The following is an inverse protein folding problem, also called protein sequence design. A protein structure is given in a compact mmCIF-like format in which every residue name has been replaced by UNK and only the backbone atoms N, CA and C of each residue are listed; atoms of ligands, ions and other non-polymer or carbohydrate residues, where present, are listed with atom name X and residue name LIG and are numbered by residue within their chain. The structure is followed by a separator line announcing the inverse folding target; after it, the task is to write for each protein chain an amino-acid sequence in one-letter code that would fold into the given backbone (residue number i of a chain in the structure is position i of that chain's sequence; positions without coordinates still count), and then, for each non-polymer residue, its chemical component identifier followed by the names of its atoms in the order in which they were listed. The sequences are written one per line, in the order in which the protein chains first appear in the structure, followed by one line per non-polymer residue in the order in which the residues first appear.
data_IF_308163037198
#
_entry.id   IF_308163037198
#
_cell.length_a   1.000
_cell.length_b   1.000
_cell.length_c   1.000
_cell.angle_alpha   90.00
_cell.angle_beta   90.00
_cell.angle_gamma   90.00
#
_symmetry.space_group_name_H-M   'P 1'
#
loop_
_entity.id
_entity.type
_entity.pdbx_description
1 polymer ?
#
# COMPACT_ATOMS: atom_id res chain seq x y z
N UNK A 1 3.78 -11.29 -12.54
CA UNK A 1 5.24 -10.72 -12.17
C UNK A 1 6.19 -10.74 -13.45
N UNK A 2 6.92 -9.40 -13.19
CA UNK A 2 7.65 -8.99 -14.75
C UNK A 2 9.28 -10.12 -14.59
N UNK A 3 10.26 -10.39 -15.51
CA UNK A 3 11.46 -10.68 -15.42
C UNK A 3 12.21 -10.09 -14.88
N UNK A 4 12.07 -8.76 -14.54
CA UNK A 4 13.35 -7.47 -13.70
C UNK A 4 12.85 -8.26 -12.40
N UNK A 5 11.20 -8.17 -11.26
CA UNK A 5 11.81 -8.64 -10.49
C UNK A 5 11.64 -10.21 -9.92
N UNK A 6 11.44 -11.13 -10.95
CA UNK A 6 12.49 -12.23 -10.53
C UNK A 6 13.90 -12.65 -10.13
N UNK A 7 14.61 -11.28 -11.19
CA UNK A 7 15.92 -11.14 -11.05
C UNK A 7 16.23 -10.35 -9.52
N UNK A 8 15.44 -9.54 -9.28
CA UNK A 8 15.12 -8.99 -8.27
C UNK A 8 15.23 -9.86 -6.75
N UNK A 9 14.58 -10.46 -7.23
CA UNK A 9 14.06 -11.33 -5.64
C UNK A 9 15.64 -12.90 -5.45
N UNK A 10 16.12 -12.83 -6.54
CA UNK A 10 17.46 -13.44 -6.53
C UNK A 10 18.40 -12.83 -5.53
N UNK A 11 18.59 -11.66 -5.84
CA UNK A 11 19.69 -10.49 -5.53
C UNK A 11 19.05 -10.74 -4.01
N UNK A 12 18.87 -10.74 -3.09
CA UNK A 12 18.69 -11.02 -1.49
C UNK A 12 17.55 -12.81 -1.10
N UNK A 13 18.49 -13.03 0.04
CA UNK A 13 16.95 -13.94 0.46
C UNK A 13 16.39 -13.94 0.94
N UNK A 14 14.87 -14.65 1.03
CA UNK A 14 13.80 -14.18 1.68
C UNK A 14 14.04 -13.40 2.82
N UNK A 15 15.13 -14.04 3.47
CA UNK A 15 14.54 -13.52 5.07
C UNK A 15 15.62 -12.17 5.46
N UNK A 16 16.51 -11.83 4.08
CA UNK A 16 17.26 -10.12 4.23
C UNK A 16 15.53 -9.60 4.10
N UNK A 17 14.58 -10.00 2.53
CA UNK A 17 13.53 -9.08 2.15
C UNK A 17 12.81 -9.26 3.52
N UNK A 18 12.23 -9.94 4.31
CA UNK A 18 11.25 -9.64 5.43
C UNK A 18 12.07 -9.20 6.25
N UNK A 19 13.43 -9.55 6.74
CA UNK A 19 13.86 -8.77 7.85
C UNK A 19 13.91 -6.65 7.57
N UNK A 20 14.19 -6.58 5.83
CA UNK A 20 14.27 -5.46 5.80
C UNK A 20 12.93 -4.86 5.99
N UNK A 21 12.18 -5.23 5.66
CA UNK A 21 10.23 -4.64 5.46
C UNK A 21 9.97 -4.76 6.66
N UNK A 22 10.00 -5.88 7.69
CA UNK A 22 9.94 -6.11 9.25
C UNK A 22 10.64 -4.58 9.68
N UNK A 23 11.84 -4.29 9.93
CA UNK A 23 12.16 -2.87 10.24
C UNK A 23 11.63 -1.71 9.63
N UNK A 24 11.31 -1.10 8.39
CA UNK A 24 10.13 -0.71 8.33
C UNK A 24 8.76 -0.62 9.02
N UNK A 25 8.06 -1.47 9.39
CA UNK A 25 6.98 -1.60 9.81
C UNK A 25 6.60 -1.07 11.10
N UNK A 26 6.27 -0.02 11.68
CA UNK A 26 6.21 0.37 13.33
C UNK A 26 5.66 -0.89 14.51
N UNK A 27 5.62 -0.87 15.48
CA UNK A 27 5.66 -1.73 16.06
C UNK A 27 4.01 -1.82 16.58
N UNK A 28 3.37 -0.46 16.47
CA UNK A 28 1.61 -0.56 16.82
C UNK A 28 1.06 -1.61 15.39
N UNK A 29 1.67 -1.50 14.23
CA UNK A 29 1.68 -1.95 12.89
C UNK A 29 1.58 -3.95 13.63
N UNK A 30 3.00 -4.03 14.01
CA UNK A 30 2.96 -5.43 13.84
C UNK A 30 2.30 -5.95 14.81
N UNK A 31 2.03 -5.08 16.00
CA UNK A 31 0.99 -5.51 17.42
C UNK A 31 -1.03 -5.74 16.56
N UNK A 32 -0.77 -5.05 15.86
CA UNK A 32 -2.57 -5.02 14.49
C UNK A 32 -2.33 -6.14 14.13
N UNK A 33 -0.76 -6.38 13.04
CA UNK A 33 -1.01 -7.34 12.02
C UNK A 33 -0.57 -8.77 12.49
N UNK A 34 -0.32 -8.74 13.87
CA UNK A 34 0.51 -10.19 14.58
C UNK A 34 -0.32 -10.81 15.40
N UNK A 35 -1.52 -10.28 15.54
CA UNK A 35 -2.47 -11.19 16.09
C UNK A 35 -2.82 -12.22 15.61
N UNK A 36 -3.91 -13.13 16.34
CA UNK A 36 -4.75 -14.85 16.02
C UNK A 36 -5.64 -14.05 15.00
N UNK A 37 -6.55 -12.99 14.91
CA UNK A 37 -6.99 -12.37 14.64
C UNK A 37 -6.75 -11.47 13.20
N UNK A 38 -7.97 -11.44 12.08
CA UNK A 38 -7.83 -9.95 11.42
C UNK A 38 -7.77 -9.20 12.18
N UNK A 39 -6.83 -7.77 12.06
CA UNK A 39 -6.65 -6.35 12.32
C UNK A 39 -9.06 -6.03 12.22
N UNK A 40 -9.10 -5.76 13.64
CA UNK A 40 -10.54 -4.79 13.25
C UNK A 40 -10.63 -3.25 12.68
N UNK A 41 -11.26 -3.01 12.48
CA UNK A 41 -11.86 -1.66 11.45
C UNK A 41 -10.90 -0.44 12.49
N UNK A 42 -11.37 -0.80 13.44
CA UNK A 42 -10.98 0.47 15.06
C UNK A 42 -9.62 0.03 15.15
N UNK A 43 -9.34 -0.85 15.52
CA UNK A 43 -7.34 -1.53 15.03
C UNK A 43 -6.79 -0.52 14.14
N UNK A 44 -7.18 -0.55 12.96
CA UNK A 44 -6.90 0.16 12.01
C UNK A 44 -6.72 1.01 12.13
N UNK A 45 -7.80 1.21 12.19
CA UNK A 45 -8.19 3.43 12.47
C UNK A 45 -7.29 4.10 13.60
N UNK A 46 -7.26 3.09 14.44
CA UNK A 46 -6.30 3.75 15.72
C UNK A 46 -4.78 3.87 15.38
N UNK A 47 -4.26 3.30 14.49
CA UNK A 47 -3.16 3.59 13.47
C UNK A 47 -2.79 4.82 12.82
N UNK A 48 -1.28 5.33 13.43
CA UNK A 48 -1.39 6.80 13.24
C UNK A 48 -0.81 7.02 11.66
N UNK A 49 -0.76 8.05 11.02
CA UNK A 49 -0.41 8.67 9.90
C UNK A 49 0.81 9.37 10.04
N UNK A 50 1.78 8.91 9.66
CA UNK A 50 3.26 9.74 9.79
C UNK A 50 3.62 10.56 9.40
N UNK A 51 3.98 11.64 9.32
CA UNK A 51 4.07 12.73 8.62
C UNK A 51 5.61 13.06 8.34
N UNK A 52 5.63 12.26 6.97
CA UNK A 52 7.32 12.00 6.46
C UNK A 52 7.36 12.11 5.00
N UNK A 53 8.80 12.44 4.27
CA UNK A 53 8.32 12.25 2.91
C UNK A 53 9.56 11.16 2.89
N UNK A 54 9.27 10.73 3.65
CA UNK A 54 9.92 9.06 3.26
C UNK A 54 9.15 8.13 2.87
N UNK A 55 10.30 7.06 1.80
CA UNK A 55 9.20 6.02 0.90
C UNK A 55 8.72 4.75 2.16
N UNK A 56 7.50 4.33 1.63
CA UNK A 56 7.08 3.59 2.81
C UNK A 56 5.12 2.80 1.87
N UNK A 57 5.11 2.25 2.81
CA UNK A 57 3.21 1.10 2.42
C UNK A 57 2.32 2.36 3.55
N UNK A 58 1.46 2.76 3.04
CA UNK A 58 0.21 3.56 3.55
C UNK A 58 -1.35 2.72 3.32
N UNK A 59 -2.11 2.65 4.16
CA UNK A 59 -3.46 2.01 4.22
C UNK A 59 -4.47 3.93 4.00
N UNK A 60 -5.55 3.16 3.18
CA UNK A 60 -6.95 4.54 3.50
C UNK A 60 -8.01 3.77 3.83
N UNK A 61 -8.58 4.03 5.04
CA UNK A 61 -9.71 3.52 5.23
C UNK A 61 -10.91 4.55 4.59
N UNK A 62 -11.76 4.23 3.63
CA UNK A 62 -12.85 4.68 3.37
C UNK A 62 -14.14 3.71 3.62
N UNK A 63 -15.18 4.75 3.87
CA UNK A 63 -16.86 4.34 4.30
C UNK A 63 -17.50 4.48 2.98
N UNK A 64 -18.76 3.66 2.31
CA UNK A 64 -19.58 3.81 1.71
C UNK A 64 -20.22 5.54 1.65
N UNK A 65 -20.58 5.71 0.66
CA UNK A 65 -21.74 6.87 0.99
C UNK A 65 -23.08 6.35 1.12
N UNK A 66 -23.65 5.22 0.75
CA UNK A 66 -24.71 4.57 0.86
C UNK A 66 -24.81 3.85 2.32
N UNK A 67 -25.68 3.80 3.14
CA UNK A 67 -25.86 2.68 4.06
C UNK A 67 -26.67 1.41 3.47
N UNK A 68 -25.95 0.84 2.51
CA UNK A 68 -26.47 -0.10 2.38
C UNK A 68 -26.17 -1.38 3.05
N UNK A 69 -26.99 -1.86 3.84
CA UNK A 69 -27.09 -3.06 4.89
C UNK A 69 -26.86 -4.54 4.44
N UNK A 70 -26.24 -4.47 3.53
CA UNK A 70 -26.42 -5.78 2.89
C UNK A 70 -24.70 -6.44 2.11
N UNK A 71 -23.93 -5.04 2.38
CA UNK A 71 -22.67 -5.35 1.84
C UNK A 71 -21.72 -4.47 2.83
N UNK A 72 -20.47 -5.25 3.43
CA UNK A 72 -19.41 -3.68 4.35
C UNK A 72 -19.13 -2.54 3.45
N UNK A 73 -20.09 -1.68 4.82
CA UNK A 73 -19.81 -0.36 4.41
C UNK A 73 -18.45 0.48 4.57
N UNK A 74 -17.08 -0.57 4.58
CA UNK A 74 -15.90 -0.13 5.73
C UNK A 74 -14.92 -1.01 4.34
N UNK A 75 -14.37 -0.27 3.70
CA UNK A 75 -13.42 -0.42 2.96
C UNK A 75 -11.69 0.20 2.80
N UNK A 76 -10.80 -0.85 2.32
CA UNK A 76 -9.41 -0.79 2.84
C UNK A 76 -8.88 -0.61 1.80
N UNK A 77 -7.70 0.26 1.25
CA UNK A 77 -7.17 0.78 -0.13
C UNK A 77 -5.82 0.14 0.59
N UNK A 78 -4.81 -0.25 0.42
CA UNK A 78 -3.51 -0.54 0.22
C UNK A 78 -2.94 0.32 -1.05
N UNK A 79 -1.78 1.22 -0.21
CA UNK A 79 -0.66 1.40 -1.80
C UNK A 79 0.66 1.91 -1.04
N UNK A 80 1.62 2.31 -2.09
CA UNK A 80 2.86 2.37 -1.61
C UNK A 80 3.35 4.44 -2.09
N UNK A 81 4.05 4.60 -1.53
CA UNK A 81 5.11 5.46 -1.80
C UNK A 81 6.37 5.68 -2.62
N UNK A 82 6.81 4.57 -3.36
CA UNK A 82 8.17 4.33 -3.75
C UNK A 82 9.14 5.63 -4.33
N UNK A 83 8.36 6.68 -4.71
CA UNK A 83 8.67 7.77 -5.96
C UNK A 83 10.01 8.30 -5.09
N UNK A 84 11.18 8.53 -5.43
CA UNK A 84 11.79 9.36 -4.99
C UNK A 84 11.74 10.91 -4.70
N UNK A 85 11.94 11.48 -3.85
CA UNK A 85 11.74 12.81 -3.49
C UNK A 85 10.63 13.88 -3.02
N UNK A 86 9.99 12.48 -2.99
CA UNK A 86 8.47 13.22 -2.03
C UNK A 86 7.16 12.05 -1.20
N UNK A 87 7.99 10.65 -1.37
CA UNK A 87 7.15 9.66 -0.35
C UNK A 87 6.29 10.14 0.27
N UNK A 88 5.70 9.34 1.29
CA UNK A 88 4.13 9.50 1.71
C UNK A 88 3.08 10.77 1.83
N UNK A 89 3.81 11.55 2.41
CA UNK A 89 3.43 12.71 2.26
C UNK A 89 3.26 13.32 0.82
N UNK A 90 3.47 13.06 -0.29
CA UNK A 90 3.52 14.15 -1.58
C UNK A 90 1.88 13.17 -2.15
N UNK A 91 2.44 11.37 -2.07
CA UNK A 91 1.41 10.88 -2.22
C UNK A 91 0.23 10.32 -1.21
N UNK A 92 0.28 11.29 -0.76
CA UNK A 92 -1.29 11.04 0.14
C UNK A 92 -1.61 12.85 -0.56
N UNK A 93 -1.02 13.34 -0.62
CA UNK A 93 -0.93 14.82 -1.07
C UNK A 93 -2.45 14.64 -2.42
N UNK A 94 -1.66 14.13 -3.26
CA UNK A 94 -1.76 13.19 -4.78
C UNK A 94 -3.31 12.77 -4.56
N UNK A 95 -3.73 11.77 -3.78
CA UNK A 95 -4.93 11.40 -3.29
C UNK A 95 -5.98 12.12 -2.60
N UNK A 96 -5.88 13.00 -2.42
CA UNK A 96 -6.53 14.22 -1.63
C UNK A 96 -6.52 14.93 -2.28
N UNK A 97 -5.81 15.94 -3.26
CA UNK A 97 -5.89 17.03 -4.34
C UNK A 97 -6.98 16.69 -5.14
N UNK A 98 -7.71 17.79 -5.08
CA UNK A 98 -9.05 17.99 -5.67
C UNK A 98 -8.44 17.77 -7.46
N UNK A 99 -8.83 17.23 -8.22
CA UNK A 99 -8.18 16.73 -9.67
C UNK A 99 -9.69 17.08 -10.37
N UNK A 100 -9.01 17.71 -12.09
CA UNK A 100 -10.44 17.27 -13.00
C UNK A 100 -10.59 16.20 -13.60
N UNK A 101 -11.62 15.49 -13.65
CA UNK A 101 -11.99 13.98 -13.94
C UNK A 101 -10.99 12.94 -14.84
N UNK A 102 -10.12 14.46 -15.91
CA UNK A 102 -9.30 13.38 -16.99
C UNK A 102 -7.78 13.23 -16.36
N UNK A 103 -7.43 13.48 -15.04
CA UNK A 103 -6.52 13.53 -14.40
C UNK A 103 -6.71 12.70 -12.86
N UNK A 104 -7.96 12.39 -13.06
CA UNK A 104 -7.84 11.60 -11.87
C UNK A 104 -7.11 10.61 -11.87
N UNK A 105 -6.49 10.29 -10.33
CA UNK A 105 -5.70 8.64 -10.05
C UNK A 105 -6.61 7.50 -10.10
N UNK A 106 -6.02 6.57 -10.29
CA UNK A 106 -6.84 5.32 -10.19
C UNK A 106 -7.74 5.30 -8.99
N UNK A 107 -7.31 5.44 -7.59
CA UNK A 107 -8.07 5.46 -6.46
C UNK A 107 -9.35 6.34 -6.64
N UNK A 108 -8.54 7.98 -7.23
CA UNK A 108 -9.32 8.74 -6.85
C UNK A 108 -10.94 8.26 -7.83
N UNK A 109 -10.37 7.87 -9.16
CA UNK A 109 -11.46 6.94 -9.95
C UNK A 109 -12.61 5.77 -9.45
N UNK A 110 -11.78 5.17 -8.74
CA UNK A 110 -12.08 4.11 -7.59
C UNK A 110 -13.47 4.52 -6.72
N UNK A 111 -12.76 5.32 -6.01
CA UNK A 111 -13.57 5.91 -4.75
C UNK A 111 -14.65 6.56 -5.37
N UNK A 112 -14.88 7.26 -6.37
CA UNK A 112 -16.28 8.01 -7.44
C UNK A 112 -16.80 6.83 -7.66
N UNK A 113 -16.27 5.86 -8.41
CA UNK A 113 -17.26 4.66 -8.88
C UNK A 113 -17.74 3.61 -8.19
N UNK A 114 -17.00 3.42 -6.81
CA UNK A 114 -17.40 2.68 -5.66
C UNK A 114 -19.03 3.58 -4.39
N UNK A 115 -18.70 4.75 -5.14
CA UNK A 115 -19.87 6.01 -4.30
C UNK A 115 -19.09 5.95 -2.75
N UNK A 116 -17.51 6.23 -2.99
CA UNK A 116 -17.10 6.52 -1.33
C UNK A 116 -16.94 7.47 -0.85
N UNK A 117 -16.87 7.43 0.70
CA UNK A 117 -16.71 9.00 0.91
C UNK A 117 -15.36 9.59 0.82
N UNK A 118 -14.93 10.43 0.34
CA UNK A 118 -13.04 11.37 -0.27
C UNK A 118 -12.82 11.92 0.87
N UNK A 119 -13.71 11.30 2.47
CA UNK A 119 -12.90 12.16 3.69
C UNK A 119 -12.10 11.28 4.42
N UNK A 120 -11.80 9.65 3.94
CA UNK A 120 -10.94 8.62 4.51
C UNK A 120 -10.01 8.88 5.05
N UNK A 121 -9.74 8.35 6.16
CA UNK A 121 -8.40 8.15 7.16
C UNK A 121 -7.12 7.31 6.38
N UNK A 122 -6.04 8.58 6.66
CA UNK A 122 -5.00 7.40 5.85
C UNK A 122 -4.73 6.83 7.26
N UNK A 123 -3.85 5.83 7.17
CA UNK A 123 -2.98 4.97 7.77
C UNK A 123 -1.38 4.81 7.41
N UNK A 124 0.01 4.68 8.50
CA UNK A 124 0.75 4.64 7.81
C UNK A 124 0.88 3.24 8.35
N UNK A 125 1.92 2.40 7.24
CA UNK A 125 2.30 0.82 7.48
C UNK A 125 3.45 0.42 7.19
N UNK A 126 4.20 1.33 6.86
CA UNK A 126 5.85 0.97 7.06
C UNK A 126 6.16 2.23 6.49
N UNK A 127 7.38 2.54 6.74
CA UNK A 127 8.07 3.94 6.53
C UNK A 127 9.64 3.32 6.11
N UNK A 128 10.52 3.54 5.04
CA UNK A 128 11.84 2.81 4.90
C UNK A 128 12.81 4.50 4.79
N UNK A 129 13.64 4.81 5.21
CA UNK A 129 14.14 5.97 5.22
C UNK A 129 14.90 5.81 3.62
N UNK A 130 14.97 7.42 3.03
CA UNK A 130 15.33 7.45 1.78
C UNK A 130 16.59 8.67 1.83
N UNK A 131 17.79 8.38 2.54
CA UNK A 131 18.58 9.44 2.44
C UNK A 131 19.74 9.71 1.84
N UNK A 132 19.99 9.06 0.76
CA UNK A 132 20.59 8.56 -0.19
C UNK A 132 20.25 8.86 -1.69
N UNK A 133 21.27 9.99 -2.09
CA UNK A 133 20.67 10.32 -3.77
C UNK A 133 21.59 8.71 -4.73
N UNK A 134 22.13 7.91 -3.71
CA UNK A 134 22.97 6.88 -4.77
C UNK A 134 21.76 6.06 -5.46
N UNK A 135 21.93 5.78 -6.91
CA UNK A 135 21.00 5.04 -7.44
C UNK A 135 20.41 3.80 -6.97
N UNK A 136 21.14 2.91 -6.99
CA UNK A 136 21.87 1.92 -5.90
C UNK A 136 20.32 1.54 -4.43
N UNK A 137 20.85 2.52 -4.12
CA UNK A 137 20.13 2.70 -2.44
C UNK A 137 18.49 3.13 -3.44
N UNK A 138 18.44 4.07 -4.16
CA UNK A 138 17.05 4.87 -4.21
C UNK A 138 16.40 3.53 -4.67
N UNK A 139 17.22 2.31 -5.58
CA UNK A 139 16.13 1.14 -6.25
C UNK A 139 16.26 0.32 -4.87
N UNK A 140 17.17 -0.17 -4.54
CA UNK A 140 16.98 -1.05 -3.26
C UNK A 140 15.67 -0.64 -2.45
N UNK A 141 15.85 0.51 -2.04
CA UNK A 141 14.36 1.34 -0.78
C UNK A 141 13.09 0.75 -1.99
N UNK A 142 13.17 1.08 -3.20
CA UNK A 142 11.82 0.99 -4.15
C UNK A 142 11.18 -0.50 -4.25
N UNK A 143 12.32 -1.27 -4.63
CA UNK A 143 12.02 -2.77 -4.42
C UNK A 143 11.75 -3.10 -2.98
N UNK A 144 12.15 -2.91 -1.80
CA UNK A 144 11.75 -2.69 -0.64
C UNK A 144 10.31 -2.46 -0.63
N UNK A 145 9.93 -1.52 -0.89
CA UNK A 145 8.91 -0.70 -0.39
C UNK A 145 7.49 -1.47 -1.02
N UNK A 146 8.01 -1.40 -2.58
CA UNK A 146 7.20 -1.97 -3.82
C UNK A 146 6.80 -3.56 -3.63
N UNK A 147 7.77 -4.64 -2.43
CA UNK A 147 7.39 -5.96 -2.29
C UNK A 147 6.36 -6.23 -1.19
N UNK A 148 7.39 -4.62 0.17
CA UNK A 148 5.98 -4.91 0.82
C UNK A 148 4.78 -4.01 1.13
N UNK A 149 4.37 -3.55 0.02
CA UNK A 149 3.57 -2.97 -0.66
C UNK A 149 2.30 -4.44 -0.95
N UNK A 150 2.92 -5.48 -1.65
CA UNK A 150 2.62 -6.26 -2.38
C UNK A 150 2.30 -7.31 -1.45
N UNK A 151 2.82 -7.43 -0.13
CA UNK A 151 2.88 -8.57 1.14
C UNK A 151 1.62 -8.47 1.97
N UNK A 152 2.04 -6.56 2.38
CA UNK A 152 0.98 -6.20 3.23
C UNK A 152 -0.59 -5.72 2.29
N UNK A 153 -0.66 -6.04 1.44
CA UNK A 153 -2.02 -5.97 0.17
C UNK A 153 -2.44 -7.74 0.41
N UNK A 154 -1.69 -8.50 0.74
CA UNK A 154 -1.99 -10.03 0.51
C UNK A 154 -2.44 -9.98 1.90
N UNK A 155 -1.57 -9.53 2.88
CA UNK A 155 -2.12 -9.80 4.72
C UNK A 155 -3.18 -8.67 4.93
N UNK A 156 -3.60 -7.65 4.70
CA UNK A 156 -4.69 -7.44 4.86
C UNK A 156 -6.27 -7.39 3.60
N UNK A 157 -6.05 -8.48 2.66
CA UNK A 157 -6.65 -9.36 1.90
C UNK A 157 -7.25 -8.15 1.12
N UNK A 158 -6.60 -7.07 0.99
CA UNK A 158 -6.88 -5.44 -0.13
C UNK A 158 -6.50 -6.00 -1.73
N UNK A 159 -7.09 -7.82 -2.09
CA UNK A 159 -7.00 -7.78 -3.35
C UNK A 159 -7.42 -7.53 -4.71
N UNK A 160 -7.58 -7.14 -5.67
CA UNK A 160 -8.31 -6.81 -6.80
C UNK A 160 -8.82 -7.71 -7.24
N UNK A 161 -10.17 -7.93 -7.24
CA UNK A 161 -11.01 -8.91 -7.96
C UNK A 161 -10.67 -9.17 -9.39
N UNK A 162 -10.77 -10.19 -10.22
CA UNK A 162 -10.26 -11.37 -8.96
C UNK A 162 -9.43 -12.08 -9.20
N UNK A 163 -8.58 -12.39 -7.54
CA UNK A 163 -7.65 -12.55 -7.01
C UNK A 163 -7.59 -14.16 -6.34
N UNK A 164 -8.22 -15.37 -7.12
CA UNK A 164 -8.50 -16.24 -6.59
C UNK A 164 -7.10 -17.09 -6.07
N UNK A 165 -6.00 -16.76 -6.66
CA UNK A 165 -4.38 -17.69 -6.66
C UNK A 165 -3.84 -16.93 -5.43
N UNK A 166 -4.48 -15.52 -4.91
CA UNK A 166 -3.43 -14.70 -3.94
C UNK A 166 -4.18 -14.83 -2.42
N UNK A 167 -6.10 -15.12 -2.60
CA UNK A 167 -6.45 -15.13 -1.72
C UNK A 167 -5.93 -16.46 -0.37
N UNK A 168 -5.66 -17.67 -1.19
CA UNK A 168 -5.56 -18.92 -0.40
C UNK A 168 -3.64 -18.58 0.63
N UNK A 169 -3.28 -17.06 -0.01
CA UNK A 169 -1.86 -17.14 0.87
C UNK A 169 -2.45 -15.67 2.08
N UNK A 170 -3.65 -15.46 1.90
CA UNK A 170 -4.03 -14.27 2.93
C UNK A 170 -3.76 -15.22 4.22
N UNK A 171 -3.75 -14.46 5.48
CA UNK A 171 -3.65 -15.24 6.54
C UNK A 171 -4.94 -15.23 7.33
N UNK A 172 -6.09 -14.69 6.84
CA UNK A 172 -7.29 -14.58 7.45
C UNK A 172 -8.87 -14.84 6.85
N UNK A 173 -9.40 -15.60 7.29
CA UNK A 173 -10.40 -16.57 6.65
C UNK A 173 -11.54 -14.56 6.32
N UNK A 174 -11.78 -14.86 4.95
CA UNK A 174 -12.29 -13.57 4.41
C UNK A 174 -13.98 -13.13 5.23
N UNK A 175 -14.34 -14.41 5.38
CA UNK A 175 -15.61 -14.42 6.76
C UNK A 175 -15.95 -13.37 8.41
N UNK A 176 -14.10 -13.52 8.60
CA UNK A 176 -14.24 -12.57 9.80
C UNK A 176 -13.29 -11.02 9.57
N UNK A 177 -13.03 -10.81 8.13
CA UNK A 177 -12.78 -9.44 7.62
C UNK A 177 -13.74 -8.52 8.08
N UNK A 178 -14.01 -7.37 8.90
CA UNK A 178 -14.94 -6.24 8.95
C UNK A 178 -14.58 -5.45 8.04
N UNK A 179 -14.13 -5.18 7.07
CA UNK A 179 -14.16 -4.40 5.55
C UNK A 179 -13.93 -5.68 4.11
N UNK A 180 -14.33 -4.30 3.30
CA UNK A 180 -13.89 -5.21 2.27
C UNK A 180 -12.33 -4.16 1.40
N UNK A 181 -11.22 -5.01 1.39
CA UNK A 181 -9.97 -5.06 0.55
C UNK A 181 -10.22 -4.83 -0.69
N UNK A 182 -9.49 -3.87 -1.05
CA UNK A 182 -9.12 -3.40 -2.43
C UNK A 182 -7.68 -2.85 -2.19
N UNK A 183 -7.53 -3.12 -4.26
CA UNK A 183 -5.59 -2.28 -4.61
C UNK A 183 -6.37 -1.73 -5.43
N UNK A 184 -5.71 -0.65 -6.18
CA UNK A 184 -5.71 -0.07 -8.05
C UNK A 184 -5.35 -1.35 -8.94
N UNK A 185 -4.10 -1.76 -8.37
CA UNK A 185 -2.77 -2.45 -9.36
C UNK A 185 -2.07 -3.47 -8.25
N UNK A 186 -1.62 -4.25 -9.25
CA UNK A 186 -0.66 -5.44 -8.39
C UNK A 186 0.74 -4.83 -9.24
N UNK A 187 1.38 -4.33 -7.61
CA UNK A 187 2.51 -3.66 -7.54
C UNK A 187 3.51 -4.54 -8.30
N UNK A 188 3.37 -5.58 -8.64
CA UNK A 188 5.01 -6.79 -9.52
C UNK A 188 4.60 -7.08 -10.55
N UNK A 189 3.33 -6.42 -11.04
CA UNK A 189 3.11 -6.45 -12.30
C UNK A 189 3.78 -5.31 -13.38
N UNK A 190 4.28 -4.07 -12.92
CA UNK A 190 5.50 -2.94 -13.16
C UNK A 190 6.62 -3.03 -12.66
N UNK A 191 7.54 -3.05 -13.46
CA UNK A 191 8.87 -2.56 -13.49
C UNK A 191 9.68 -1.28 -12.66
N UNK A 192 10.16 -1.75 -11.43
CA UNK A 192 10.92 -0.69 -10.93
C UNK A 192 11.89 0.11 -11.53
N UNK A 193 11.45 0.83 -12.94
CA UNK A 193 12.28 1.35 -13.55
C UNK A 193 13.24 2.84 -12.70
N UNK A 194 14.62 3.24 -12.76
CA UNK A 194 14.74 4.50 -12.01
C UNK A 194 14.22 5.38 -12.34
N UNK A 195 14.16 6.51 -11.71
CA UNK A 195 14.04 8.03 -12.28
C UNK A 195 14.48 8.30 -13.07
N UNK A 196 13.74 8.16 -14.91
CA UNK A 196 14.76 9.13 -15.16
C UNK A 196 15.61 10.59 -15.05
N UNK A 197 16.74 10.96 -15.43
CA UNK A 197 17.35 11.51 -14.32
C UNK A 197 16.70 13.15 -15.28
N UNK A 198 15.57 13.56 -14.68
CA UNK A 198 14.80 15.22 -15.35
C UNK A 198 16.57 15.78 -15.88
N UNK A 199 16.57 16.61 -16.74
CA UNK A 199 17.39 16.84 -17.64
C UNK A 199 17.74 18.10 -16.61
N UNK A 200 18.91 18.03 -16.24
CA UNK A 200 19.26 19.84 -15.83
C UNK A 200 18.96 20.96 -17.02
N UNK A 201 17.92 21.75 -17.02
CA UNK A 201 17.25 22.95 -18.04
C UNK A 201 17.72 24.12 -16.94
#
# INVERSE_FOLDING_TARGET
MTQAWREALQEKSANEWLSSISLGIPEDVKKALGGLRPPTWDELGSLPLIDTNNAGVYARLVMSRHKVQMVSDRYLYVGSASRYGGGLNLRIAEHTKKIKRKYESRLQYDIRTKALKASGRFITLMVMKTDSSQKEVVLDVRRTVTLAEAILTVWLSALQAPAHGLQCVCPWDPALLQYTGWSSHNPLLNDIVLPISSKTS
#
